data_IF_838621023447
#
_entry.id   IF_838621023447
#
_cell.length_a   1.000
_cell.length_b   1.000
_cell.length_c   1.000
_cell.angle_alpha   90.00
_cell.angle_beta   90.00
_cell.angle_gamma   90.00
#
_symmetry.space_group_name_H-M   'P 1'
#
loop_
_entity.id
_entity.type
_entity.pdbx_description
1 polymer ?
#
# COMPACT_ATOMS: atom_id res chain seq x y z
N UNK A 1 15.52 -14.38 8.93
CA UNK A 1 14.10 -13.93 8.09
C UNK A 1 15.27 -13.82 6.43
N UNK A 2 14.53 -13.53 5.51
CA UNK A 2 15.30 -12.89 4.68
C UNK A 2 15.32 -11.04 4.55
N UNK A 3 15.98 -10.33 3.76
CA UNK A 3 15.48 -9.08 3.72
C UNK A 3 14.29 -8.84 3.31
N UNK A 4 13.35 -7.72 3.12
CA UNK A 4 12.04 -7.29 2.79
C UNK A 4 12.59 -6.76 1.12
N UNK A 5 11.47 -7.29 0.10
CA UNK A 5 12.08 -6.83 -1.05
C UNK A 5 10.27 -5.52 -1.65
N UNK A 6 11.30 -4.49 -1.27
CA UNK A 6 10.74 -2.75 -1.10
C UNK A 6 10.49 -2.79 -2.86
N UNK A 7 9.71 -2.52 -3.63
CA UNK A 7 9.40 -2.05 -4.78
C UNK A 7 8.57 -0.66 -4.55
N UNK A 8 9.20 0.13 -5.20
CA UNK A 8 8.53 1.68 -5.31
C UNK A 8 8.76 1.96 -6.82
N UNK A 9 7.57 2.87 -7.34
CA UNK A 9 7.48 3.83 -8.91
C UNK A 9 7.48 5.17 -8.29
N UNK A 10 8.67 5.72 -9.16
CA UNK A 10 8.20 7.59 -8.63
C UNK A 10 8.33 7.99 -10.09
N UNK A 11 7.89 9.46 -10.75
CA UNK A 11 7.78 10.16 -11.59
C UNK A 11 9.09 10.66 -11.87
N UNK A 12 9.70 11.14 -10.60
CA UNK A 12 11.21 11.47 -10.38
C UNK A 12 12.40 10.94 -10.40
N UNK A 13 13.18 10.93 -9.30
CA UNK A 13 14.68 10.39 -9.00
C UNK A 13 13.97 9.47 -7.62
N UNK A 14 14.51 8.66 -7.44
CA UNK A 14 14.59 7.81 -6.09
C UNK A 14 15.14 8.97 -4.83
N UNK A 15 15.96 9.88 -5.13
CA UNK A 15 16.66 10.16 -3.84
C UNK A 15 15.92 11.41 -3.20
N UNK A 16 14.97 12.09 -4.23
CA UNK A 16 14.35 12.77 -4.17
C UNK A 16 12.38 12.51 -3.05
N UNK A 17 12.76 11.05 -3.03
CA UNK A 17 11.55 10.46 -2.62
C UNK A 17 11.50 10.63 -1.05
N UNK A 18 10.46 10.48 -0.27
CA UNK A 18 9.96 10.24 0.80
C UNK A 18 10.65 8.94 1.72
N UNK A 19 10.27 7.44 0.76
CA UNK A 19 10.67 6.60 0.64
C UNK A 19 12.04 6.42 0.79
N UNK A 20 13.02 6.99 0.02
CA UNK A 20 14.02 6.87 0.06
C UNK A 20 15.00 7.02 0.93
N UNK A 21 14.66 8.29 1.44
CA UNK A 21 14.77 9.43 2.34
C UNK A 21 15.11 8.14 4.27
N UNK A 22 13.96 8.06 4.05
CA UNK A 22 13.31 6.80 5.15
C UNK A 22 14.07 5.25 5.16
N UNK A 23 14.42 4.88 4.12
CA UNK A 23 14.79 3.49 4.13
C UNK A 23 16.32 3.48 4.19
N UNK A 24 17.28 4.69 3.45
CA UNK A 24 18.51 5.08 3.67
C UNK A 24 18.99 4.91 5.03
N UNK A 25 18.33 5.13 6.18
CA UNK A 25 18.48 5.39 7.36
C UNK A 25 18.90 4.22 8.30
N UNK A 26 17.61 3.10 7.26
CA UNK A 26 17.71 1.60 7.94
C UNK A 26 18.99 0.60 7.49
N UNK A 27 19.40 -0.05 8.22
CA UNK A 27 20.29 -1.16 7.85
C UNK A 27 19.85 -1.76 6.39
N UNK A 28 20.70 -1.77 5.91
CA UNK A 28 20.90 -2.56 4.54
C UNK A 28 20.86 -3.82 4.27
N UNK A 29 20.93 -4.88 5.48
CA UNK A 29 20.54 -5.78 5.39
C UNK A 29 19.60 -6.44 5.99
N UNK A 30 18.30 -5.25 5.91
CA UNK A 30 17.02 -5.63 6.23
C UNK A 30 16.01 -5.33 5.19
N UNK A 31 16.22 -4.85 4.15
CA UNK A 31 15.67 -4.01 3.19
C UNK A 31 16.69 -4.32 1.53
N UNK A 32 15.66 -4.72 -0.03
CA UNK A 32 16.24 -4.77 -0.71
C UNK A 32 15.69 -3.89 -1.98
N UNK A 33 15.95 -2.48 -2.17
CA UNK A 33 15.34 -1.87 -2.48
C UNK A 33 15.51 -1.78 -4.06
N UNK A 34 14.19 -1.27 -4.58
CA UNK A 34 13.87 -1.61 -6.24
C UNK A 34 13.23 -0.38 -6.78
N UNK A 35 13.60 1.08 -7.12
CA UNK A 35 12.84 1.74 -7.76
C UNK A 35 12.85 1.89 -9.26
N UNK A 36 11.43 2.09 -9.56
CA UNK A 36 11.65 2.40 -10.90
C UNK A 36 11.49 4.29 -11.39
N UNK A 37 12.42 4.54 -11.70
CA UNK A 37 12.84 6.14 -11.67
C UNK A 37 11.84 6.52 -12.57
N UNK A 38 11.27 7.66 -12.79
CA UNK A 38 10.50 8.38 -14.40
C UNK A 38 9.46 7.51 -14.66
N UNK A 39 8.84 6.84 -13.84
CA UNK A 39 7.59 5.58 -13.96
C UNK A 39 6.97 6.90 -14.76
N UNK A 40 6.45 6.07 -15.78
CA UNK A 40 5.49 6.24 -16.92
C UNK A 40 4.40 4.98 -17.10
N UNK A 41 4.84 3.78 -16.64
CA UNK A 41 3.64 2.28 -16.65
C UNK A 41 2.89 2.62 -15.38
N UNK A 42 1.62 1.76 -15.65
CA UNK A 42 0.83 1.60 -14.59
C UNK A 42 1.80 0.70 -13.51
N UNK A 43 1.12 1.25 -12.27
CA UNK A 43 1.83 0.49 -10.95
C UNK A 43 1.34 -1.13 -11.16
N UNK A 44 0.69 -1.52 -11.23
CA UNK A 44 -0.15 -2.95 -11.09
C UNK A 44 1.33 -3.82 -12.11
N UNK A 45 1.48 -3.29 -13.37
CA UNK A 45 2.29 -3.65 -14.30
C UNK A 45 4.08 -4.57 -13.64
N UNK A 46 4.46 -3.13 -13.42
CA UNK A 46 5.78 -3.08 -12.75
C UNK A 46 5.74 -3.53 -11.14
N UNK A 47 4.60 -3.64 -10.62
CA UNK A 47 4.71 -4.75 -8.99
C UNK A 47 4.23 -6.42 -9.31
N UNK A 48 3.62 -6.91 -10.36
CA UNK A 48 3.51 -8.11 -11.11
C UNK A 48 4.87 -8.81 -11.23
N UNK A 49 5.96 -7.52 -12.19
CA UNK A 49 7.03 -8.33 -12.37
C UNK A 49 7.82 -9.09 -10.98
N UNK A 50 7.13 -8.31 -9.53
CA UNK A 50 8.39 -8.99 -8.25
C UNK A 50 7.51 -10.30 -7.74
N UNK A 51 6.28 -10.48 -8.25
CA UNK A 51 5.32 -11.55 -7.70
C UNK A 51 5.35 -12.56 -8.35
N UNK A 52 6.99 -13.48 -8.19
CA UNK A 52 7.22 -14.63 -8.75
C UNK A 52 7.79 -15.57 -8.14
N UNK A 53 8.57 -16.66 -8.31
CA UNK A 53 9.53 -17.66 -7.58
C UNK A 53 10.17 -17.09 -7.80
N UNK A 54 11.39 -16.47 -8.77
CA UNK A 54 12.78 -16.15 -8.65
C UNK A 54 12.58 -14.83 -7.56
N UNK A 55 11.61 -13.84 -7.02
CA UNK A 55 11.54 -13.31 -6.18
C UNK A 55 11.84 -14.07 -4.60
N UNK A 56 10.21 -14.93 -4.57
CA UNK A 56 10.87 -15.71 -3.35
C UNK A 56 11.77 -16.78 -3.09
N UNK A 57 12.53 -16.74 -4.05
CA UNK A 57 13.77 -17.48 -3.88
C UNK A 57 14.76 -16.69 -2.65
N UNK A 58 14.60 -15.63 -2.87
CA UNK A 58 15.86 -14.33 -2.41
C UNK A 58 14.74 -13.53 -0.81
N UNK A 59 13.26 -13.41 -1.05
CA UNK A 59 12.28 -12.75 -0.14
C UNK A 59 11.42 -13.44 0.01
N UNK A 60 11.04 -13.37 1.17
CA UNK A 60 9.47 -13.58 1.69
C UNK A 60 8.21 -13.07 1.08
N UNK A 61 8.71 -11.95 1.30
CA UNK A 61 7.87 -10.65 1.35
C UNK A 61 8.34 -9.32 0.52
N UNK A 62 7.62 -8.92 -0.36
CA UNK A 62 7.49 -7.88 -1.40
C UNK A 62 6.30 -6.39 -0.03
N UNK A 63 7.14 -5.09 -0.35
CA UNK A 63 6.48 -4.43 -0.08
C UNK A 63 6.64 -3.42 -1.23
N UNK A 64 4.82 -3.29 -1.61
CA UNK A 64 4.47 -2.08 -2.61
C UNK A 64 4.38 -0.90 -1.97
N UNK A 65 5.09 -0.17 -2.19
CA UNK A 65 4.90 0.90 -1.61
C UNK A 65 4.79 2.97 -2.30
N UNK A 66 4.27 3.75 -2.19
CA UNK A 66 4.16 4.96 -2.44
C UNK A 66 5.47 5.63 -2.14
N UNK A 67 6.39 6.22 -3.39
CA UNK A 67 7.65 7.17 -3.15
C UNK A 67 7.34 8.45 -2.47
N UNK A 68 6.09 9.04 -1.32
CA UNK A 68 5.86 9.99 -0.63
C UNK A 68 5.12 9.55 0.97
N UNK A 69 5.61 8.11 0.61
CA UNK A 69 5.56 7.45 2.45
C UNK A 69 7.13 7.54 3.14
N UNK A 70 6.94 8.31 3.70
CA UNK A 70 8.13 8.10 4.96
C UNK A 70 8.05 6.75 6.18
N UNK A 71 8.47 5.72 5.98
CA UNK A 71 8.87 4.45 7.00
C UNK A 71 9.26 5.04 8.03
N UNK A 72 8.85 5.41 9.28
CA UNK A 72 9.04 5.66 10.94
C UNK A 72 8.97 4.49 11.09
N UNK A 73 9.88 3.24 10.82
CA UNK A 73 9.44 1.91 11.97
C UNK A 73 10.68 1.29 11.32
N UNK A 74 11.75 1.63 12.96
CA UNK A 74 12.72 0.84 12.71
C UNK A 74 13.08 -1.03 13.01
N UNK A 75 11.86 -1.14 13.67
CA UNK A 75 11.13 -2.34 13.52
C UNK A 75 9.99 -3.01 12.23
N UNK A 76 10.73 -2.43 10.66
CA UNK A 76 9.48 -2.58 9.88
C UNK A 76 9.49 -4.42 9.42
N UNK A 77 10.96 -4.84 9.62
CA UNK A 77 11.22 -6.19 8.83
C UNK A 77 10.69 -7.27 9.58
N UNK A 78 10.83 -7.23 11.56
CA UNK A 78 10.25 -8.05 12.68
C UNK A 78 8.86 -8.26 12.51
N UNK A 79 8.16 -6.75 12.26
CA UNK A 79 6.69 -6.24 12.32
C UNK A 79 6.12 -7.34 10.68
N UNK A 80 6.62 -6.94 9.96
CA UNK A 80 6.09 -7.70 8.68
C UNK A 80 6.02 -9.21 8.91
N UNK A 81 7.29 -9.59 9.53
CA UNK A 81 7.05 -11.02 9.31
C UNK A 81 6.57 -11.62 10.43
N UNK A 82 6.07 -10.96 11.81
CA UNK A 82 5.73 -11.29 12.66
C UNK A 82 3.32 -11.20 12.03
N UNK A 83 2.96 -9.93 11.71
CA UNK A 83 2.05 -10.47 10.80
C UNK A 83 1.62 -10.98 9.66
N UNK A 84 2.92 -11.77 8.66
CA UNK A 84 2.97 -12.80 7.63
C UNK A 84 2.11 -13.83 8.12
N UNK A 85 2.32 -14.21 9.35
CA UNK A 85 1.14 -15.35 10.00
C UNK A 85 -0.16 -15.49 10.19
N UNK A 86 -0.56 -13.95 10.29
CA UNK A 86 -2.14 -13.90 10.37
C UNK A 86 -2.52 -13.35 9.07
N UNK A 87 -1.41 -12.90 8.22
CA UNK A 87 -2.14 -11.89 7.17
C UNK A 87 -1.36 -12.21 5.50
N UNK A 88 -1.93 -12.52 4.74
CA UNK A 88 -1.04 -12.87 3.72
C UNK A 88 -1.10 -11.48 2.49
N UNK A 89 -1.75 -10.22 3.16
CA UNK A 89 -1.34 -8.93 2.24
C UNK A 89 -2.02 -7.90 3.78
N UNK A 90 -0.65 -6.82 3.86
CA UNK A 90 -0.58 -6.54 5.19
C UNK A 90 -0.43 -4.92 4.69
N UNK A 91 -1.54 -4.04 4.98
CA UNK A 91 -1.37 -2.76 5.31
C UNK A 91 -1.64 -1.97 6.44
N UNK A 92 -1.64 -0.79 6.39
CA UNK A 92 -1.37 0.57 7.93
C UNK A 92 -3.00 1.22 7.88
N UNK A 93 -3.82 1.03 7.10
CA UNK A 93 -4.87 1.32 6.76
C UNK A 93 -5.67 0.77 6.04
N UNK A 94 -7.41 0.73 5.94
CA UNK A 94 -8.46 0.04 5.45
C UNK A 94 -9.68 -0.30 5.99
N UNK A 95 -10.72 -0.78 5.85
CA UNK A 95 -12.13 -1.60 6.22
C UNK A 95 -12.24 -2.65 6.10
N UNK A 96 -12.95 -3.08 7.18
CA UNK A 96 -13.49 -4.76 7.11
C UNK A 96 -14.78 -5.12 6.20
N UNK A 97 -15.76 -4.06 5.52
CA UNK A 97 -16.36 -4.09 4.98
C UNK A 97 -15.96 -3.28 3.60
N UNK A 98 -16.75 -3.99 2.08
CA UNK A 98 -16.28 -3.46 1.00
C UNK A 98 -16.79 -1.80 0.44
N UNK A 99 -16.12 -1.24 0.14
CA UNK A 99 -16.90 -0.08 -0.51
C UNK A 99 -17.22 -0.13 -1.87
N UNK A 100 -17.88 0.08 -2.33
CA UNK A 100 -17.92 -0.11 -4.29
C UNK A 100 -18.59 1.64 -4.95
N UNK A 101 -18.99 1.48 -4.48
CA UNK A 101 -19.55 2.65 -5.04
C UNK A 101 -18.43 4.20 -5.25
N UNK A 102 -18.06 4.27 -4.20
CA UNK A 102 -16.56 5.42 -4.02
C UNK A 102 -15.31 5.06 -3.65
N UNK A 103 -14.61 4.11 -4.07
CA UNK A 103 -13.74 2.77 -3.07
C UNK A 103 -12.73 3.57 -2.63
N UNK A 104 -12.06 4.87 -3.65
CA UNK A 104 -11.49 5.87 -3.08
C UNK A 104 -11.13 6.74 -1.90
N UNK A 105 -12.70 6.47 -1.44
CA UNK A 105 -13.21 7.28 -0.33
C UNK A 105 -13.88 6.55 0.40
N UNK A 106 -13.28 5.68 0.42
CA UNK A 106 -14.31 4.25 1.75
C UNK A 106 -14.05 4.65 3.23
N UNK A 107 -13.13 5.87 3.50
CA UNK A 107 -13.11 6.30 5.13
C UNK A 107 -14.15 7.13 4.87
N UNK A 108 -14.68 8.37 3.90
CA UNK A 108 -15.85 8.54 3.93
C UNK A 108 -17.25 8.20 4.01
N UNK A 109 -17.21 7.04 3.00
CA UNK A 109 -18.14 6.64 2.94
C UNK A 109 -18.52 4.96 2.92
N UNK A 110 -18.21 4.83 4.73
CA UNK A 110 -17.96 4.26 5.30
C UNK A 110 -18.51 4.07 6.68
N UNK A 111 -19.37 3.50 7.31
CA UNK A 111 -19.35 4.06 8.88
C UNK A 111 -17.63 4.06 9.42
N UNK A 112 -17.36 4.44 10.59
CA UNK A 112 -16.11 4.67 11.20
C UNK A 112 -16.22 3.15 11.98
N UNK A 113 -17.28 2.60 12.51
CA UNK A 113 -16.49 1.18 12.82
C UNK A 113 -16.08 0.41 12.61
N UNK A 114 -16.28 0.66 10.79
CA UNK A 114 -15.99 -0.37 9.91
C UNK A 114 -14.50 -0.20 9.52
N UNK A 115 -13.74 1.13 10.16
CA UNK A 115 -12.50 1.50 9.65
C UNK A 115 -11.34 0.37 10.58
N UNK A 116 -9.92 0.55 10.29
CA UNK A 116 -9.13 -0.03 10.88
C UNK A 116 -7.74 0.90 10.76
N UNK A 117 -6.96 0.65 11.30
CA UNK A 117 -5.37 1.24 11.30
C UNK A 117 -5.24 2.64 11.77
N UNK A 118 -3.67 3.27 11.20
CA UNK A 118 -3.73 4.88 11.23
C UNK A 118 -2.99 4.88 9.96
N UNK A 119 -2.95 6.38 9.98
CA UNK A 119 -1.96 6.73 9.11
C UNK A 119 -1.65 8.21 9.59
N UNK A 120 -0.07 9.05 10.24
CA UNK A 120 0.36 10.03 9.84
C UNK A 120 0.53 10.60 8.38
N UNK A 121 0.31 11.58 8.52
CA UNK A 121 0.56 13.05 7.50
C UNK A 121 1.43 14.26 7.56
N UNK A 122 2.21 14.88 6.65
CA UNK A 122 3.01 15.30 6.43
C UNK A 122 1.94 16.52 6.97
N UNK A 123 2.21 17.59 7.08
CA UNK A 123 1.46 19.29 7.38
C UNK A 123 2.78 20.38 7.34
N UNK A 124 1.81 21.22 6.72
CA UNK A 124 2.56 22.64 7.18
C UNK A 124 1.74 23.33 8.00
N UNK A 125 1.97 23.48 9.57
CA UNK A 125 1.63 24.70 10.67
C UNK A 125 0.95 25.88 10.02
N UNK A 126 -0.09 26.79 10.24
CA UNK A 126 -0.36 27.97 10.22
C UNK A 126 0.20 28.84 10.01
N UNK A 127 2.24 28.05 11.11
CA UNK A 127 3.17 29.26 11.35
C UNK A 127 4.40 29.14 10.38
N UNK A 128 4.14 27.98 8.93
CA UNK A 128 4.86 27.61 8.18
C UNK A 128 5.79 26.28 8.66
N UNK A 129 5.59 25.92 10.04
CA UNK A 129 6.26 24.83 10.50
C UNK A 129 5.92 24.07 9.83
N UNK A 130 6.81 22.37 9.75
CA UNK A 130 6.54 21.34 9.55
C UNK A 130 6.06 20.53 10.43
N UNK A 131 4.90 19.51 10.05
CA UNK A 131 4.07 19.12 11.67
C UNK A 131 3.71 17.73 11.01
N UNK A 132 3.55 17.25 11.72
CA UNK A 132 2.20 15.60 11.32
C UNK A 132 1.08 15.90 12.03
N UNK A 133 0.32 14.96 11.54
CA UNK A 133 -1.42 14.43 12.01
C UNK A 133 -1.05 13.30 11.98
N UNK A 134 -1.64 12.47 12.87
CA UNK A 134 -1.92 10.87 12.97
C UNK A 134 -4.34 11.36 12.86
N UNK A 135 -4.49 10.68 11.56
CA UNK A 135 -5.50 10.27 11.44
C UNK A 135 -5.23 8.63 11.50
N UNK A 136 -6.49 8.33 12.93
CA UNK A 136 -6.88 7.40 13.08
C UNK A 136 -7.97 6.35 12.43
N UNK A 137 -7.88 5.34 12.33
CA UNK A 137 -9.10 4.77 11.07
C UNK A 137 -9.84 4.00 12.47
N UNK A 138 -8.95 3.04 13.92
CA UNK A 138 -9.23 2.27 14.23
C UNK A 138 -8.53 1.27 14.79
N UNK A 139 -8.94 0.03 15.33
CA UNK A 139 -7.66 -0.40 16.38
C UNK A 139 -7.10 -1.62 15.36
N UNK A 140 -5.70 -1.57 15.64
CA UNK A 140 -4.70 -2.85 14.71
C UNK A 140 -3.91 -3.59 15.86
N UNK A 141 -3.60 -4.82 15.57
CA UNK A 141 -4.07 -5.38 14.45
C UNK A 141 -5.45 -5.90 14.01
N UNK A 142 -5.42 -5.35 12.55
CA UNK A 142 -6.90 -6.24 12.24
C UNK A 142 -7.16 -6.55 11.07
N UNK A 143 -8.09 -7.84 10.96
CA UNK A 143 -8.69 -8.12 9.81
C UNK A 143 -9.29 -6.83 9.26
N UNK A 144 -9.20 -7.23 7.45
CA UNK A 144 -9.66 -6.16 6.58
C UNK A 144 -10.11 -6.93 5.33
N UNK A 145 -10.58 -6.07 4.28
CA UNK A 145 -11.22 -6.33 3.16
C UNK A 145 -10.71 -5.47 2.26
N UNK A 146 -10.24 -4.33 2.49
CA UNK A 146 -9.59 -3.36 1.77
C UNK A 146 -8.83 -2.68 2.66
N UNK A 147 -7.29 -2.02 1.61
CA UNK A 147 -6.29 -1.47 2.56
C UNK A 147 -6.22 -0.41 1.08
N UNK A 148 -5.43 0.40 1.58
CA UNK A 148 -4.75 1.63 0.84
C UNK A 148 -3.58 1.04 0.31
N UNK A 149 -3.39 2.00 -0.87
CA UNK A 149 -2.47 1.34 -1.74
C UNK A 149 -1.05 1.83 -1.46
N UNK A 150 -1.13 2.90 -0.71
CA UNK A 150 0.08 3.76 -0.16
C UNK A 150 1.24 2.58 0.54
N UNK A 151 0.46 1.59 0.91
CA UNK A 151 1.42 0.61 1.59
C UNK A 151 1.19 -1.15 1.58
N UNK A 152 1.43 -1.61 0.83
CA UNK A 152 1.00 -2.97 0.71
C UNK A 152 2.09 -4.02 0.60
N UNK A 153 2.42 -4.98 1.55
CA UNK A 153 3.52 -5.82 2.33
C UNK A 153 2.44 -7.34 1.58
N UNK A 154 2.88 -7.97 0.59
CA UNK A 154 2.50 -9.03 0.28
C UNK A 154 3.36 -10.32 0.74
N UNK A 155 2.99 -11.50 0.85
CA UNK A 155 3.42 -12.65 1.37
C UNK A 155 3.57 -13.54 -0.18
N UNK A 156 4.81 -13.20 -0.29
CA UNK A 156 5.03 -13.93 -2.32
C UNK A 156 4.50 -15.45 -2.32
N UNK A 157 4.85 -16.10 -1.25
CA UNK A 157 4.86 -17.44 -1.38
C UNK A 157 3.25 -18.01 -1.31
N UNK A 158 2.63 -16.99 -0.42
CA UNK A 158 0.92 -17.04 -0.92
C UNK A 158 0.31 -16.73 -1.95
N UNK A 159 0.18 -15.67 -2.23
CA UNK A 159 0.37 -14.44 -3.56
C UNK A 159 0.30 -15.65 -4.77
N UNK A 160 1.71 -16.60 -4.92
CA UNK A 160 1.82 -17.21 -6.11
C UNK A 160 1.45 -18.59 -5.95
N UNK A 161 0.61 -19.21 -4.51
CA UNK A 161 -0.13 -20.58 -4.22
C UNK A 161 -1.33 -20.18 -4.96
N UNK A 162 -1.53 -18.97 -5.07
CA UNK A 162 -3.37 -18.52 -4.79
C UNK A 162 -3.40 -18.16 -6.12
N UNK A 163 -2.38 -17.62 -7.22
CA UNK A 163 -2.27 -16.73 -8.45
C UNK A 163 -2.75 -15.94 -8.33
N UNK A 164 -2.73 -15.36 -7.02
CA UNK A 164 -2.67 -13.24 -7.25
C UNK A 164 -1.89 -12.56 -7.64
N UNK A 165 -2.47 -11.42 -8.54
CA UNK A 165 -1.73 -10.42 -8.93
C UNK A 165 -2.19 -9.21 -8.44
N UNK A 166 -1.78 -7.93 -8.82
CA UNK A 166 -2.38 -6.84 -8.83
C UNK A 166 -3.34 -6.70 -10.11
N UNK A 167 -4.44 -5.87 -10.00
CA UNK A 167 -5.05 -5.93 -11.46
C UNK A 167 -4.64 -4.93 -12.26
N UNK A 168 -4.27 -5.26 -13.56
CA UNK A 168 -3.71 -4.65 -14.51
C UNK A 168 -4.74 -3.53 -15.14
N UNK A 169 -5.99 -3.82 -15.09
CA UNK A 169 -6.75 -2.74 -15.79
C UNK A 169 -6.75 -1.55 -14.65
N UNK A 170 -6.04 -1.06 -14.21
CA UNK A 170 -5.78 -0.11 -13.05
C UNK A 170 -4.23 0.29 -13.38
N UNK A 171 -3.99 1.69 -13.51
CA UNK A 171 -2.68 2.21 -14.18
C UNK A 171 -2.30 2.62 -12.30
N UNK A 172 -3.03 3.41 -11.48
CA UNK A 172 -2.66 4.58 -10.39
C UNK A 172 -3.82 4.87 -9.54
N UNK A 173 -4.83 5.27 -9.97
CA UNK A 173 -6.11 4.84 -9.17
C UNK A 173 -7.02 3.58 -8.98
N UNK A 174 -7.28 3.68 -8.26
CA UNK A 174 -8.13 1.92 -7.54
C UNK A 174 -7.15 0.74 -7.84
N UNK A 175 -6.21 0.83 -8.17
CA UNK A 175 -5.56 -0.61 -8.70
C UNK A 175 -5.30 -1.62 -7.01
N UNK A 176 -5.40 -0.66 -5.89
CA UNK A 176 -5.08 -1.47 -4.26
C UNK A 176 -6.64 -1.77 -4.08
N UNK A 177 -7.38 -1.32 -4.35
CA UNK A 177 -8.80 -2.00 -3.60
C UNK A 177 -9.14 -2.68 -4.39
N UNK A 178 -9.03 -2.55 -6.06
CA UNK A 178 -9.46 -3.99 -6.85
C UNK A 178 -8.52 -4.60 -7.04
N UNK A 179 -7.44 -5.17 -6.48
CA UNK A 179 -6.31 -5.80 -6.20
C UNK A 179 -6.65 -6.55 -4.75
N UNK A 180 -7.57 -5.74 -3.56
CA UNK A 180 -8.35 -6.47 -2.36
C UNK A 180 -9.48 -7.33 -2.71
N UNK A 181 -9.83 -6.99 -3.84
CA UNK A 181 -11.21 -7.46 -4.24
C UNK A 181 -10.71 -8.92 -4.80
N UNK A 182 -9.91 -9.11 -5.21
CA UNK A 182 -9.58 -10.14 -6.37
C UNK A 182 -8.37 -10.97 -5.47
N UNK A 183 -8.23 -10.44 -4.10
CA UNK A 183 -7.29 -10.94 -3.06
C UNK A 183 -8.12 -11.66 -2.59
N UNK A 184 -9.31 -11.22 -1.88
CA UNK A 184 -10.68 -12.08 -1.06
C UNK A 184 -11.43 -13.18 -1.84
N UNK A 185 -11.75 -12.47 -3.26
CA UNK A 185 -11.95 -13.73 -3.72
C UNK A 185 -11.01 -15.41 -4.33
N UNK A 186 -9.69 -15.07 -4.14
CA UNK A 186 -8.87 -16.15 -3.84
C UNK A 186 -8.42 -16.39 -2.59
N UNK A 187 -9.65 -15.97 -1.15
CA UNK A 187 -9.38 -16.20 -0.09
C UNK A 187 -7.93 -16.06 0.65
N UNK A 188 -7.16 -14.71 0.27
CA UNK A 188 -6.27 -14.40 0.93
C UNK A 188 -6.22 -13.85 2.16
N UNK A 189 -5.76 -13.74 2.70
CA UNK A 189 -6.14 -12.52 4.50
C UNK A 189 -5.12 -11.63 4.34
N UNK A 190 -6.42 -10.52 4.23
CA UNK A 190 -5.47 -8.81 4.16
C UNK A 190 -6.10 -8.57 5.35
N UNK A 191 -4.75 -7.49 5.84
CA UNK A 191 -4.91 -6.80 7.23
C UNK A 191 -4.45 -5.63 7.50
N UNK A 192 -4.48 -4.60 8.44
CA UNK A 192 -3.87 -3.72 8.88
C UNK A 192 -2.90 -4.27 10.03
N UNK A 193 -1.56 -3.83 10.44
CA UNK A 193 -0.82 -3.69 11.26
C UNK A 193 0.07 -2.29 11.84
N UNK A 194 0.24 -2.24 13.10
CA UNK A 194 0.63 -0.65 13.66
C UNK A 194 2.08 -0.94 13.22
N UNK A 195 2.19 -0.81 12.10
CA UNK A 195 3.43 -0.02 11.03
C UNK A 195 3.61 1.59 10.90
N UNK A 196 4.50 2.11 11.60
CA UNK A 196 4.69 3.75 11.70
C UNK A 196 5.51 4.44 10.13
N UNK A 197 4.27 4.82 9.51
CA UNK A 197 4.19 5.95 8.13
C UNK A 197 4.19 7.32 8.33
N UNK A 198 4.53 8.33 7.73
CA UNK A 198 4.54 9.28 7.53
C UNK A 198 3.85 10.09 6.09
N UNK A 199 3.30 9.78 5.40
CA UNK A 199 2.38 10.24 3.88
C UNK A 199 2.16 11.54 4.10
N UNK A 200 3.51 12.03 3.03
CA UNK A 200 3.33 13.14 2.15
C UNK A 200 2.25 13.39 1.10
N UNK A 201 1.34 13.30 0.87
CA UNK A 201 0.63 13.31 0.00
C UNK A 201 -0.26 14.76 0.33
N UNK A 202 -0.43 15.35 -0.81
CA UNK A 202 -1.11 16.47 -1.26
C UNK A 202 -2.70 16.65 -1.16
N UNK A 203 -3.36 15.34 -0.47
CA UNK A 203 -4.46 14.93 -0.20
C UNK A 203 -5.32 14.75 -1.76
N UNK A 204 -6.66 14.92 -0.74
CA UNK A 204 -7.57 14.21 -2.39
C UNK A 204 -8.01 15.26 -3.44
N UNK A 205 -6.77 16.19 -4.39
CA UNK A 205 -6.84 17.04 -5.33
C UNK A 205 -7.26 16.08 -6.57
N UNK A 206 -7.06 14.63 -6.82
CA UNK A 206 -6.78 13.86 -7.66
C UNK A 206 -8.42 13.67 -8.08
N UNK A 207 -9.22 13.63 -7.47
CA UNK A 207 -10.93 13.31 -7.53
C UNK A 207 -11.11 13.93 -9.01
N UNK A 208 -10.86 14.83 -9.46
CA UNK A 208 -11.30 15.75 -10.62
C UNK A 208 -10.51 15.37 -11.55
N UNK A 209 -9.41 14.60 -11.39
CA UNK A 209 -8.75 14.20 -12.18
C UNK A 209 -9.11 13.21 -13.50
N UNK A 210 -9.50 13.28 -14.71
CA UNK A 210 -9.67 12.19 -15.75
C UNK A 210 -9.33 10.90 -15.76
N UNK A 211 -8.13 10.67 -14.68
CA UNK A 211 -7.68 9.53 -15.13
C UNK A 211 -8.42 8.60 -13.96
N UNK A 212 -8.64 9.18 -12.64
CA UNK A 212 -8.98 9.11 -11.51
C UNK A 212 -10.93 8.89 -12.13
N UNK A 213 -11.31 9.19 -12.84
CA UNK A 213 -12.85 9.30 -13.45
C UNK A 213 -13.29 7.88 -14.03
N UNK A 214 -12.27 7.83 -15.02
CA UNK A 214 -11.80 6.50 -16.28
C UNK A 214 -11.79 5.52 -15.06
N UNK A 215 -10.72 5.36 -14.47
CA UNK A 215 -10.85 4.35 -13.08
C UNK A 215 -11.66 4.07 -12.25
N UNK A 216 -12.32 4.98 -11.56
CA UNK A 216 -13.60 4.82 -11.26
C UNK A 216 -14.61 4.07 -12.19
N UNK A 217 -15.02 4.58 -13.64
CA UNK A 217 -15.61 4.02 -14.41
C UNK A 217 -15.30 2.05 -14.60
N UNK A 218 -13.94 2.25 -14.53
CA UNK A 218 -13.96 0.60 -14.74
C UNK A 218 -14.19 -0.29 -13.82
N UNK A 219 -13.47 0.26 -12.19
CA UNK A 219 -14.06 -0.35 -10.86
C UNK A 219 -15.06 -0.56 -10.78
N UNK A 220 -16.50 0.29 -10.96
CA UNK A 220 -17.73 -0.12 -11.21
C UNK A 220 -18.37 -1.21 -11.96
N UNK A 221 -17.78 -1.19 -13.31
CA UNK A 221 -17.70 -2.39 -14.08
C UNK A 221 -17.43 -3.18 -14.02
N UNK A 222 -16.30 -3.67 -13.45
CA UNK A 222 -15.65 -4.93 -12.55
C UNK A 222 -16.34 -5.64 -11.63
N UNK A 223 -16.48 -4.57 -10.33
CA UNK A 223 -16.89 -5.39 -9.14
C UNK A 223 -18.64 -5.00 -8.41
N UNK A 224 -19.73 -4.23 -9.44
CA UNK A 224 -21.12 -3.89 -9.15
C UNK A 224 -21.36 -5.50 -9.11
#
# INVERSE_FOLDING_TARGET
MKPILVVCCTKGKKADTKLYQSLSIMSGSETKLVFHENNTTGLPEIYNKYINKKSLKKHDIALFVHDDVYIDDLKLRGKLYSYANSFDITGVAGCIKPVIREPALWHLMSDRKNHRGYVSHALTTPHGEPGVMCSSFGYTPSRVVMIDGLFMAVNLKKAIQKDWMFNTNFKFHHYDLSSCLDANKKQLRIGVAPINIIHDSPGLNSLNDKGFQESQDTFLNLYK
#
